data_IF_433114349386
#
_entry.id   IF_433114349386
#
_cell.length_a   1.000
_cell.length_b   1.000
_cell.length_c   1.000
_cell.angle_alpha   90.00
_cell.angle_beta   90.00
_cell.angle_gamma   90.00
#
_symmetry.space_group_name_H-M   'P 1'
#
loop_
_entity.id
_entity.type
_entity.pdbx_description
1 polymer ?
#
# COMPACT_ATOMS: atom_id res chain seq x y z
N UNK A 1 -12.27 15.98 -26.78
CA UNK A 1 -12.34 14.40 -26.24
C UNK A 1 -12.33 14.27 -24.91
N UNK A 2 -13.20 14.13 -23.97
CA UNK A 2 -13.35 14.16 -22.54
C UNK A 2 -12.69 12.51 -22.31
N UNK A 3 -11.82 12.57 -21.75
CA UNK A 3 -11.11 11.27 -20.94
C UNK A 3 -11.82 10.37 -20.20
N UNK A 4 -12.76 9.93 -20.05
CA UNK A 4 -13.89 8.73 -19.12
C UNK A 4 -12.85 8.02 -18.99
N UNK A 5 -12.19 8.50 -17.55
CA UNK A 5 -11.49 7.86 -16.45
C UNK A 5 -12.93 6.70 -16.27
N UNK A 6 -13.07 5.27 -16.93
CA UNK A 6 -13.98 4.97 -16.74
C UNK A 6 -14.27 4.42 -14.93
N UNK A 7 -15.59 4.84 -14.40
CA UNK A 7 -15.50 5.04 -13.28
C UNK A 7 -15.25 3.07 -12.63
N UNK A 8 -13.97 3.65 -11.91
CA UNK A 8 -13.54 1.84 -11.29
C UNK A 8 -14.59 1.63 -10.71
N UNK A 9 -14.96 0.12 -11.39
CA UNK A 9 -16.15 -0.86 -11.03
C UNK A 9 -15.31 -1.09 -9.11
N UNK A 10 -16.63 -1.21 -8.27
CA UNK A 10 -16.36 -1.69 -6.74
C UNK A 10 -15.54 -2.88 -6.82
N UNK A 11 -15.40 -3.86 -7.80
CA UNK A 11 -14.54 -5.06 -7.36
C UNK A 11 -13.16 -4.76 -8.44
N UNK A 12 -13.17 -3.74 -8.96
CA UNK A 12 -11.66 -3.45 -9.95
C UNK A 12 -10.88 -3.36 -9.07
N UNK A 13 -10.55 -2.83 -7.76
CA UNK A 13 -9.58 -3.38 -7.39
C UNK A 13 -9.11 -4.37 -7.51
N UNK A 14 -8.76 -5.04 -8.73
CA UNK A 14 -8.12 -6.08 -9.30
C UNK A 14 -6.39 -5.91 -9.06
N UNK A 15 -6.07 -4.41 -9.30
CA UNK A 15 -4.76 -4.15 -9.22
C UNK A 15 -3.94 -4.12 -7.83
N UNK A 16 -4.42 -4.36 -6.50
CA UNK A 16 -3.72 -4.63 -4.89
C UNK A 16 -4.72 -6.16 -4.41
N UNK A 17 -4.43 -6.83 -5.45
CA UNK A 17 -5.74 -7.84 -4.79
C UNK A 17 -5.25 -8.22 -3.32
N UNK A 18 -4.09 -8.27 -2.46
CA UNK A 18 -3.51 -8.41 -1.23
C UNK A 18 -3.54 -7.17 -0.39
N UNK A 19 -4.41 -7.45 1.22
CA UNK A 19 -4.21 -6.69 2.07
C UNK A 19 -3.77 -7.39 3.55
N UNK A 20 -3.35 -6.74 4.19
CA UNK A 20 -2.85 -7.09 5.57
C UNK A 20 -3.37 -5.77 6.68
N UNK A 21 -3.86 -6.23 7.73
CA UNK A 21 -4.24 -5.71 8.75
C UNK A 21 -2.92 -4.81 9.42
N UNK A 22 -2.85 -3.77 9.60
CA UNK A 22 -1.46 -3.06 10.43
C UNK A 22 -1.39 -2.82 11.42
N UNK A 23 -1.72 -2.88 12.62
CA UNK A 23 -2.24 -2.59 14.08
C UNK A 23 -0.79 -1.56 14.71
N UNK A 24 0.00 -2.28 14.38
CA UNK A 24 1.30 -1.73 15.15
C UNK A 24 2.77 -2.35 14.30
N UNK A 25 2.90 -1.74 13.37
CA UNK A 25 4.00 -1.84 12.84
C UNK A 25 4.68 -1.59 11.54
N UNK A 26 5.53 -1.58 10.99
CA UNK A 26 6.10 -1.25 9.56
C UNK A 26 6.19 -1.94 8.68
N UNK A 27 6.12 -1.50 7.19
CA UNK A 27 6.65 -1.84 6.09
C UNK A 27 8.00 -2.11 5.54
N UNK A 28 8.77 -2.99 5.11
CA UNK A 28 10.09 -2.83 4.59
C UNK A 28 10.27 -3.79 3.44
N UNK A 29 10.03 -2.63 2.34
CA UNK A 29 10.94 -2.80 1.75
C UNK A 29 11.81 -1.79 0.71
N UNK A 30 13.06 -2.59 0.57
CA UNK A 30 14.33 -2.12 0.20
C UNK A 30 14.44 -1.07 -1.04
N UNK A 31 13.92 -1.41 -2.64
CA UNK A 31 13.82 -0.54 -3.43
C UNK A 31 13.80 1.02 -3.86
N UNK A 32 13.97 1.82 -4.65
CA UNK A 32 13.31 3.11 -4.24
C UNK A 32 12.24 3.34 -4.49
N UNK A 33 11.40 4.36 -4.13
CA UNK A 33 9.80 4.64 -4.68
C UNK A 33 9.92 5.86 -5.62
N UNK A 34 9.78 5.14 -6.60
CA UNK A 34 9.55 6.31 -8.15
C UNK A 34 8.78 7.09 -8.30
N UNK A 35 7.30 6.86 -7.13
CA UNK A 35 6.11 7.56 -7.13
C UNK A 35 5.52 7.66 -5.61
N UNK A 36 5.13 8.60 -5.02
CA UNK A 36 4.50 8.82 -3.52
C UNK A 36 3.32 9.72 -3.73
N UNK A 37 2.33 9.32 -3.62
CA UNK A 37 0.84 10.00 -4.06
C UNK A 37 -0.22 10.15 -2.31
N UNK A 38 0.10 10.91 -1.95
CA UNK A 38 -0.88 11.01 -0.85
C UNK A 38 -2.06 12.11 -1.04
N UNK A 39 -3.28 11.23 -0.75
CA UNK A 39 -4.48 12.99 -0.46
C UNK A 39 -4.76 13.21 1.05
N UNK A 40 -4.60 14.41 0.72
CA UNK A 40 -4.98 14.57 2.89
C UNK A 40 -6.68 15.88 2.60
N UNK A 41 -7.16 15.19 3.89
CA UNK A 41 -8.20 16.80 3.91
C UNK A 41 -7.35 17.94 4.05
N UNK A 42 -5.96 17.98 4.85
CA UNK A 42 -5.60 19.01 5.57
C UNK A 42 -3.91 18.92 5.12
N UNK A 43 -3.46 19.86 6.11
CA UNK A 43 -1.99 19.48 5.65
C UNK A 43 -1.09 19.01 7.11
N UNK A 44 -1.44 18.38 7.41
CA UNK A 44 -1.68 17.44 8.52
C UNK A 44 -2.56 16.19 8.40
N UNK A 45 -3.55 15.50 8.40
CA UNK A 45 -4.26 14.12 8.14
C UNK A 45 -3.97 13.87 6.23
N UNK A 46 -3.35 13.07 6.15
CA UNK A 46 -3.29 12.03 5.16
C UNK A 46 -4.13 11.30 5.31
N UNK A 47 -4.96 10.84 4.02
CA UNK A 47 -5.88 9.91 4.25
C UNK A 47 -5.67 8.43 3.19
N UNK A 48 -4.80 8.87 2.34
CA UNK A 48 -4.50 7.68 1.61
C UNK A 48 -3.12 7.84 0.63
N UNK A 49 -2.50 6.82 0.67
CA UNK A 49 -0.72 6.89 0.69
C UNK A 49 -0.31 5.68 -0.47
N UNK A 50 -0.39 6.16 -1.67
CA UNK A 50 -0.22 5.55 -3.06
C UNK A 50 1.40 5.17 -2.71
N UNK A 51 2.30 4.53 -2.94
CA UNK A 51 3.77 4.25 -3.30
C UNK A 51 3.95 3.46 -4.37
N UNK A 52 4.55 3.68 -5.14
CA UNK A 52 4.93 2.78 -6.76
C UNK A 52 6.60 2.86 -6.09
N UNK A 53 7.04 1.48 -6.00
CA UNK A 53 9.05 1.21 -6.32
C UNK A 53 9.22 1.02 -7.50
N UNK A 54 10.43 1.14 -7.98
CA UNK A 54 10.74 0.94 -9.03
C UNK A 54 10.57 -0.83 -9.64
N UNK A 55 10.72 -1.71 -8.34
CA UNK A 55 10.40 -3.16 -8.99
C UNK A 55 9.48 -2.97 -9.19
N UNK A 56 8.52 -1.87 -9.46
CA UNK A 56 6.94 -2.56 -9.55
C UNK A 56 5.96 -2.73 -8.85
N UNK A 57 6.65 -2.63 -7.16
CA UNK A 57 5.83 -2.92 -6.17
C UNK A 57 5.23 -2.14 -5.94
N UNK A 58 3.52 -1.79 -5.78
CA UNK A 58 2.61 -0.67 -5.45
C UNK A 58 1.73 -1.07 -4.10
N UNK A 59 2.03 0.08 -3.03
CA UNK A 59 1.21 0.08 -2.19
C UNK A 59 0.07 0.58 -1.57
N UNK A 60 -0.77 0.34 -1.19
CA UNK A 60 -1.87 1.72 -0.97
C UNK A 60 -2.10 1.61 0.88
N UNK A 61 -1.70 2.46 1.37
CA UNK A 61 -2.31 2.88 3.10
C UNK A 61 -3.11 3.60 2.81
N UNK A 62 -4.65 3.59 4.06
CA UNK A 62 -5.10 4.26 4.37
C UNK A 62 -4.96 4.33 5.76
N UNK A 63 -5.30 5.88 6.63
CA UNK A 63 -4.89 6.79 7.64
C UNK A 63 -6.21 6.31 8.49
N UNK A 64 -7.48 5.95 8.01
CA UNK A 64 -8.83 5.91 8.08
C UNK A 64 -8.87 4.42 8.94
N UNK A 65 -8.29 3.35 8.20
CA UNK A 65 -8.50 2.16 8.54
C UNK A 65 -6.68 1.35 8.53
N UNK A 66 -6.54 0.81 9.59
CA UNK A 66 -5.44 0.11 9.29
C UNK A 66 -5.30 -1.24 8.76
N UNK A 67 -5.44 -1.04 7.60
CA UNK A 67 -5.26 -1.78 6.40
C UNK A 67 -3.60 -1.21 5.53
N UNK A 68 -3.11 -2.66 4.91
CA UNK A 68 -1.83 -2.22 3.82
C UNK A 68 -2.74 -3.20 2.73
N UNK A 69 -2.87 -2.69 1.26
CA UNK A 69 -3.18 -3.32 0.29
C UNK A 69 -1.91 -3.18 -0.65
N UNK A 70 -1.93 -4.18 -1.74
CA UNK A 70 -0.76 -4.26 -2.39
C UNK A 70 -0.77 -5.03 -3.82
N UNK A 71 -0.21 -4.89 -4.50
CA UNK A 71 -0.08 -5.79 -5.55
C UNK A 71 0.59 -7.17 -5.97
N UNK A 72 1.15 -7.33 -4.61
CA UNK A 72 1.93 -8.45 -4.14
C UNK A 72 1.85 -9.52 -2.78
N UNK A 73 1.71 -10.47 -2.70
CA UNK A 73 1.83 -11.13 -1.79
C UNK A 73 2.45 -10.76 -0.67
N UNK A 74 2.36 -9.94 0.39
CA UNK A 74 3.02 -9.84 1.47
C UNK A 74 2.80 -11.04 2.41
N UNK A 75 4.38 -10.82 3.06
CA UNK A 75 4.90 -11.73 4.10
C UNK A 75 4.68 -11.60 5.33
N UNK A 76 4.45 -11.39 6.70
CA UNK A 76 4.10 -10.97 7.49
C UNK A 76 5.00 -11.42 8.91
N UNK A 77 5.52 -10.99 9.63
CA UNK A 77 6.17 -11.74 10.59
C UNK A 77 6.01 -10.36 11.87
N UNK A 78 6.09 -11.20 13.10
CA UNK A 78 6.28 -10.19 14.03
C UNK A 78 7.33 -10.05 14.73
N UNK A 79 7.87 -9.01 15.03
CA UNK A 79 9.59 -9.25 15.87
C UNK A 79 9.41 -9.67 17.59
N UNK A 80 10.63 -9.63 18.08
CA UNK A 80 10.42 -9.39 19.78
C UNK A 80 9.66 -8.86 20.78
N UNK A 81 9.11 -8.08 20.23
CA UNK A 81 8.35 -6.45 20.84
C UNK A 81 7.08 -6.20 20.34
N UNK A 82 6.59 -7.91 19.85
CA UNK A 82 5.00 -7.99 19.34
C UNK A 82 4.87 -6.72 18.09
N UNK A 83 5.44 -6.16 17.32
CA UNK A 83 5.24 -5.41 16.27
C UNK A 83 5.44 -6.12 14.94
N UNK A 84 3.87 -5.63 14.11
CA UNK A 84 4.30 -6.29 12.80
C UNK A 84 4.96 -5.91 11.68
N UNK A 85 5.57 -6.84 11.02
CA UNK A 85 7.02 -6.45 9.82
C UNK A 85 6.29 -7.23 8.90
N UNK A 86 5.78 -5.91 7.72
CA UNK A 86 5.64 -6.46 6.54
C UNK A 86 6.74 -6.53 5.45
N UNK A 87 6.96 -7.74 4.90
CA UNK A 87 7.85 -7.95 3.73
C UNK A 87 7.27 -7.87 2.18
N UNK A 88 7.90 -7.80 1.17
CA UNK A 88 7.93 -8.04 -0.06
C UNK A 88 8.87 -9.23 -0.50
N UNK A 89 8.27 -10.47 -1.13
CA UNK A 89 9.54 -10.94 -1.68
C UNK A 89 9.68 -10.27 -2.87
N UNK A 90 11.33 -10.22 -3.47
CA UNK A 90 11.92 -9.60 -4.73
C UNK A 90 11.01 -10.48 -6.07
N UNK A 91 10.95 -10.30 -6.72
CA UNK A 91 10.30 -11.11 -8.35
C UNK A 91 11.47 -12.52 -8.01
N UNK A 92 10.96 -13.72 -8.00
CA UNK A 92 11.53 -14.69 -8.77
C UNK A 92 12.29 -15.07 -10.02
#
# INVERSE_FOLDING_TARGET
>A
MQKVINAMAKDEVTFLPYSVELTKGTILHEPEALLKFATTTDNQTFIHNLIVYEDGLTILCDSSVPTVWSNRKPHVFTDENGAQIITFPDHE
#
